data_IF_040060055959
#
_entry.id   IF_040060055959
#
_cell.length_a   1.000
_cell.length_b   1.000
_cell.length_c   1.000
_cell.angle_alpha   90.00
_cell.angle_beta   90.00
_cell.angle_gamma   90.00
#
_symmetry.space_group_name_H-M   'P 1'
#
loop_
_entity.id
_entity.type
_entity.pdbx_description
1 polymer ?
#
# COMPACT_ATOMS: atom_id res chain seq x y z
N UNK A 1 8.18 -10.47 -36.25
CA UNK A 1 7.91 -10.88 -34.82
C UNK A 1 6.68 -11.27 -34.98
N UNK A 2 6.09 -12.00 -34.14
CA UNK A 2 4.64 -12.56 -33.78
C UNK A 2 3.27 -11.19 -33.79
N UNK A 3 2.19 -12.26 -34.39
CA UNK A 3 0.94 -10.98 -34.05
C UNK A 3 0.77 -11.30 -32.87
N UNK A 4 0.04 -10.06 -32.70
CA UNK A 4 -0.43 -8.99 -31.04
C UNK A 4 -1.85 -10.58 -30.57
N UNK A 5 -1.40 -11.48 -29.81
CA UNK A 5 -2.50 -12.50 -29.20
C UNK A 5 -4.02 -11.79 -28.35
N UNK A 6 -3.81 -10.75 -28.41
CA UNK A 6 -4.88 -10.02 -27.73
C UNK A 6 -5.68 -9.07 -28.81
N UNK A 7 -5.61 -9.18 -29.86
CA UNK A 7 -6.53 -8.09 -31.13
C UNK A 7 -7.98 -8.94 -30.71
N UNK A 8 -9.31 -8.11 -31.08
CA UNK A 8 -10.07 -8.66 -31.11
C UNK A 8 -10.03 -9.17 -32.47
N UNK A 9 -11.22 -10.40 -32.32
CA UNK A 9 -11.65 -11.60 -33.21
C UNK A 9 -11.94 -10.72 -34.78
N UNK A 10 -12.59 -10.01 -34.50
CA UNK A 10 -13.07 -9.30 -35.67
C UNK A 10 -11.93 -8.43 -36.36
N UNK A 11 -10.46 -8.30 -36.03
CA UNK A 11 -9.61 -7.52 -37.26
C UNK A 11 -9.09 -8.43 -38.27
N UNK A 12 -9.27 -8.00 -39.19
CA UNK A 12 -8.90 -8.71 -40.41
C UNK A 12 -7.71 -9.36 -40.33
N UNK A 13 -6.68 -8.78 -39.87
CA UNK A 13 -4.80 -8.70 -39.54
C UNK A 13 -5.25 -8.39 -38.58
N UNK A 14 -4.31 -9.31 -37.25
CA UNK A 14 -4.03 -8.59 -35.79
C UNK A 14 -2.62 -7.39 -36.25
N UNK A 15 -2.80 -6.76 -35.07
CA UNK A 15 -1.80 -5.62 -34.88
C UNK A 15 -0.71 -6.52 -35.04
N UNK A 16 0.64 -6.35 -35.29
CA UNK A 16 2.35 -6.46 -34.65
C UNK A 16 2.28 -6.45 -33.47
N UNK A 17 2.70 -7.65 -32.83
CA UNK A 17 3.13 -7.40 -31.23
C UNK A 17 4.61 -6.26 -31.12
N UNK A 18 4.72 -5.44 -30.48
CA UNK A 18 5.97 -4.49 -29.99
C UNK A 18 6.68 -5.05 -28.63
N UNK A 19 5.65 -5.99 -27.67
CA UNK A 19 6.34 -6.16 -26.56
C UNK A 19 5.90 -7.80 -25.98
N UNK A 20 6.40 -8.39 -25.01
CA UNK A 20 5.76 -9.52 -24.59
C UNK A 20 5.36 -9.02 -23.38
N UNK A 21 4.19 -9.90 -22.90
CA UNK A 21 3.99 -8.71 -21.42
C UNK A 21 4.60 -9.78 -20.19
N UNK A 22 5.61 -9.10 -19.50
CA UNK A 22 6.19 -9.13 -18.21
C UNK A 22 5.09 -10.83 -17.30
N UNK A 23 4.03 -10.03 -17.24
CA UNK A 23 3.05 -11.48 -16.35
C UNK A 23 3.01 -12.36 -17.19
N UNK A 24 2.38 -12.35 -18.64
CA UNK A 24 2.16 -13.62 -19.04
C UNK A 24 3.09 -14.20 -19.95
N UNK A 25 3.91 -13.29 -20.61
CA UNK A 25 4.97 -13.52 -21.94
C UNK A 25 4.28 -13.82 -23.47
N UNK A 26 3.15 -13.45 -23.35
CA UNK A 26 2.08 -13.04 -24.45
C UNK A 26 2.46 -12.05 -25.14
N UNK A 27 2.55 -12.21 -26.53
CA UNK A 27 2.75 -11.23 -27.68
C UNK A 27 1.86 -10.33 -28.05
N UNK A 28 2.18 -9.19 -28.10
CA UNK A 28 0.79 -7.96 -27.52
C UNK A 28 1.29 -6.75 -28.36
N UNK A 29 0.31 -6.19 -28.69
CA UNK A 29 0.03 -4.76 -29.42
C UNK A 29 0.19 -3.44 -28.52
N UNK A 30 0.70 -2.42 -28.94
CA UNK A 30 0.54 -1.16 -28.22
C UNK A 30 -0.81 -0.85 -27.51
N UNK A 31 -2.05 -1.26 -28.59
CA UNK A 31 -3.02 -0.61 -27.52
C UNK A 31 -3.93 -1.85 -27.20
N UNK A 32 -3.69 -3.11 -27.09
CA UNK A 32 -4.11 -3.93 -26.73
C UNK A 32 -3.07 -4.21 -25.06
N UNK A 33 -2.21 -4.18 -25.11
CA UNK A 33 -1.42 -3.58 -24.04
C UNK A 33 -1.77 -2.39 -22.86
N UNK A 34 -2.45 -1.04 -23.95
CA UNK A 34 -3.08 -0.51 -22.64
C UNK A 34 -4.20 -0.66 -21.99
N UNK A 35 -5.54 -1.45 -23.18
CA UNK A 35 -6.84 -2.19 -22.93
C UNK A 35 -6.46 -2.81 -22.12
N UNK A 36 -5.47 -4.14 -22.03
CA UNK A 36 -5.50 -4.86 -20.83
C UNK A 36 -4.55 -4.47 -19.35
N UNK A 37 -4.02 -3.91 -19.69
CA UNK A 37 -3.22 -3.11 -18.58
C UNK A 37 -4.12 -2.25 -17.14
N UNK A 38 -4.91 -1.47 -18.47
CA UNK A 38 -6.17 -0.51 -17.58
C UNK A 38 -7.11 -1.30 -17.04
N UNK A 39 -7.44 -2.36 -17.73
CA UNK A 39 -9.10 -3.36 -17.41
C UNK A 39 -8.36 -4.30 -16.01
N UNK A 40 -7.21 -4.99 -16.61
CA UNK A 40 -6.44 -5.63 -14.88
C UNK A 40 -6.14 -5.23 -13.63
N UNK A 41 -6.14 -3.65 -13.76
CA UNK A 41 -6.30 -2.48 -12.54
C UNK A 41 -7.38 -1.93 -12.05
N UNK A 42 -8.49 -1.75 -13.14
CA UNK A 42 -10.31 -1.73 -12.99
C UNK A 42 -10.71 -2.69 -12.04
N UNK A 43 -9.91 -4.10 -12.62
CA UNK A 43 -10.99 -5.21 -11.97
C UNK A 43 -10.30 -5.39 -10.55
N UNK A 44 -9.27 -5.19 -10.75
CA UNK A 44 -8.53 -4.74 -9.16
C UNK A 44 -9.17 -3.84 -8.06
N UNK A 45 -10.01 -2.95 -8.92
CA UNK A 45 -10.67 -1.52 -8.19
C UNK A 45 -12.16 -2.05 -7.75
N UNK A 46 -12.80 -2.56 -8.78
CA UNK A 46 -13.99 -3.66 -8.14
C UNK A 46 -14.07 -4.66 -7.63
N UNK A 47 -12.76 -4.77 -6.43
CA UNK A 47 -12.32 -6.35 -6.57
C UNK A 47 -12.39 -7.71 -7.27
N UNK A 48 -12.62 -7.54 -8.47
CA UNK A 48 -12.51 -8.59 -9.50
C UNK A 48 -10.80 -9.39 -9.30
N UNK A 49 -10.85 -10.67 -9.36
CA UNK A 49 -9.85 -11.19 -8.75
C UNK A 49 -8.88 -10.66 -7.48
N UNK A 50 -9.38 -12.07 -6.50
CA UNK A 50 -8.79 -11.78 -5.69
C UNK A 50 -8.91 -12.91 -3.86
N UNK A 51 -8.22 -13.21 -3.48
CA UNK A 51 -8.83 -14.01 -2.48
C UNK A 51 -9.28 -13.66 -0.72
N UNK A 52 -9.19 -12.42 -0.93
CA UNK A 52 -10.20 -11.21 -0.22
C UNK A 52 -11.43 -11.01 -0.35
N UNK A 53 -11.61 -12.27 -0.15
CA UNK A 53 -14.08 -12.88 0.08
C UNK A 53 -13.90 -12.15 1.07
N UNK A 54 -15.22 -10.98 1.18
CA UNK A 54 -14.97 -10.92 2.75
C UNK A 54 -16.02 -12.04 3.31
N UNK A 55 -16.59 -12.16 4.80
CA UNK A 55 -17.04 -13.32 5.28
C UNK A 55 -18.36 -14.25 4.55
N UNK A 56 -18.87 -13.26 3.63
CA UNK A 56 -19.70 -13.76 3.24
C UNK A 56 -20.08 -14.23 1.55
N UNK A 57 -18.53 -14.28 1.17
CA UNK A 57 -17.98 -14.21 0.09
C UNK A 57 -18.09 -13.03 -1.14
N UNK A 58 -18.71 -12.61 -0.61
CA UNK A 58 -19.21 -11.11 -1.79
C UNK A 58 -17.70 -10.53 -2.09
N UNK A 59 -17.70 -9.68 -3.30
CA UNK A 59 -16.76 -8.94 -4.00
C UNK A 59 -17.31 -7.17 -2.71
N UNK A 60 -15.87 -6.99 -2.84
CA UNK A 60 -15.81 -5.74 -1.86
C UNK A 60 -14.90 -4.49 -3.03
N UNK A 61 -15.89 -3.49 -3.47
CA UNK A 61 -14.72 -2.49 -4.16
C UNK A 61 -14.11 -1.97 -3.17
N UNK A 62 -13.03 -1.08 -4.01
CA UNK A 62 -12.14 -0.25 -3.12
C UNK A 62 -12.75 0.72 -2.36
N UNK A 63 -13.98 1.27 -3.77
CA UNK A 63 -14.08 2.58 -3.31
C UNK A 63 -15.83 2.98 -3.31
N UNK A 64 -16.46 3.98 -2.93
CA UNK A 64 -17.56 4.21 -3.20
C UNK A 64 -17.95 5.10 -3.94
N UNK A 65 -18.93 5.85 -4.80
CA UNK A 65 -19.32 6.60 -5.39
C UNK A 65 -19.31 7.73 -4.37
N UNK A 66 -18.53 9.09 -4.76
CA UNK A 66 -18.30 10.70 -3.81
C UNK A 66 -17.50 10.43 -3.56
N UNK A 67 -16.85 9.24 -2.45
CA UNK A 67 -15.72 9.36 -2.03
C UNK A 67 -14.57 10.87 -2.77
N UNK A 68 -13.89 10.64 -2.02
CA UNK A 68 -12.56 11.69 -1.89
C UNK A 68 -11.26 11.24 -1.08
N UNK A 69 -10.83 10.81 -2.32
CA UNK A 69 -9.24 10.26 -2.97
C UNK A 69 -8.63 10.79 -3.12
N UNK A 70 -7.47 10.89 -1.99
CA UNK A 70 -5.74 11.30 -2.28
C UNK A 70 -5.17 10.16 -2.52
N UNK A 71 -4.20 10.41 -4.03
CA UNK A 71 -3.18 9.54 -4.50
C UNK A 71 -2.11 9.87 -3.83
N UNK A 72 -1.22 9.32 -3.38
CA UNK A 72 0.02 9.39 -2.91
C UNK A 72 1.23 10.10 -3.61
N UNK A 73 1.20 10.88 -3.88
CA UNK A 73 2.34 11.46 -5.45
C UNK A 73 3.99 11.94 -4.88
N UNK A 74 4.79 10.83 -4.90
CA UNK A 74 6.23 10.59 -4.90
C UNK A 74 7.06 11.24 -6.27
N UNK A 75 6.27 11.38 -6.97
CA UNK A 75 7.13 11.84 -8.19
C UNK A 75 7.87 10.89 -9.17
N UNK A 76 7.65 9.82 -8.71
CA UNK A 76 8.41 8.23 -9.44
C UNK A 76 7.42 8.15 -9.88
N UNK A 77 7.89 6.87 -11.02
CA UNK A 77 6.75 6.41 -11.95
C UNK A 77 5.49 5.66 -11.54
N UNK A 78 5.89 4.65 -10.37
CA UNK A 78 5.04 4.11 -9.64
C UNK A 78 3.42 5.03 -9.27
N UNK A 79 3.86 6.41 -8.54
CA UNK A 79 2.65 7.34 -8.18
C UNK A 79 2.33 8.49 -9.39
N UNK A 80 2.97 8.66 -10.56
CA UNK A 80 3.04 9.14 -11.55
C UNK A 80 1.64 8.02 -12.69
N UNK A 81 1.97 7.45 -12.59
CA UNK A 81 1.12 5.87 -13.31
C UNK A 81 -0.06 5.81 -12.79
N UNK A 82 -0.47 6.01 -11.67
CA UNK A 82 -0.85 6.00 -10.31
C UNK A 82 -2.39 7.01 -10.86
N UNK A 83 -1.72 7.75 -10.38
CA UNK A 83 -2.31 9.54 -11.11
C UNK A 83 -3.27 9.27 -12.13
N UNK A 84 -2.32 9.19 -13.32
CA UNK A 84 -3.00 9.13 -14.96
C UNK A 84 -3.71 8.01 -14.71
N UNK A 85 -3.61 6.54 -14.16
CA UNK A 85 -4.64 5.72 -14.06
C UNK A 85 -6.10 5.84 -13.64
N UNK A 86 -6.00 6.48 -12.18
CA UNK A 86 -7.15 7.02 -11.14
C UNK A 86 -8.01 7.94 -12.11
N UNK A 87 -7.34 8.95 -13.03
CA UNK A 87 -7.73 9.93 -13.67
C UNK A 87 -8.61 9.21 -15.10
N UNK A 88 -8.13 8.53 -15.71
CA UNK A 88 -8.37 7.39 -17.13
C UNK A 88 -9.53 6.86 -16.60
N UNK A 89 -9.39 6.26 -15.84
CA UNK A 89 -10.35 5.16 -14.80
C UNK A 89 -11.90 5.77 -14.26
N UNK A 90 -11.72 6.59 -13.89
CA UNK A 90 -12.81 7.34 -13.10
C UNK A 90 -13.43 8.24 -14.28
N UNK A 91 -12.84 8.65 -15.42
CA UNK A 91 -13.25 9.15 -16.49
C UNK A 91 -14.31 8.65 -17.38
N UNK A 92 -13.53 6.91 -17.83
CA UNK A 92 -13.92 6.43 -18.53
C UNK A 92 -14.89 5.50 -17.62
N UNK A 93 -15.16 4.68 -16.11
CA UNK A 93 -16.06 4.36 -15.95
C UNK A 93 -16.77 4.52 -15.10
N UNK A 94 -16.91 5.65 -15.29
CA UNK A 94 -17.43 7.13 -14.17
C UNK A 94 -17.79 6.51 -13.34
N UNK A 95 -16.54 6.35 -11.89
CA UNK A 95 -16.43 6.08 -10.82
C UNK A 95 -17.04 7.12 -9.62
N UNK A 96 -16.90 8.54 -10.21
CA UNK A 96 -17.38 9.56 -9.41
C UNK A 96 -16.87 9.84 -8.42
N UNK A 97 -15.59 9.35 -8.17
CA UNK A 97 -14.97 10.20 -7.21
C UNK A 97 -13.98 11.56 -7.47
N UNK A 98 -13.78 12.40 -6.32
CA UNK A 98 -13.03 13.30 -6.09
C UNK A 98 -11.45 12.98 -5.71
N UNK A 99 -10.71 13.26 -6.95
CA UNK A 99 -9.74 12.64 -6.74
C UNK A 99 -8.19 14.50 -6.76
N UNK A 100 -7.72 13.79 -5.76
CA UNK A 100 -6.62 15.03 -5.19
C UNK A 100 -5.23 14.47 -5.04
N UNK A 101 -3.90 14.98 -5.23
CA UNK A 101 -2.72 14.72 -5.11
C UNK A 101 -2.22 14.70 -3.85
N UNK A 102 -1.79 13.93 -2.70
CA UNK A 102 -0.89 14.51 -1.70
C UNK A 102 0.52 13.65 -1.81
N UNK A 103 1.08 15.16 -1.84
CA UNK A 103 2.92 14.74 -1.43
C UNK A 103 3.67 14.88 -0.11
N UNK A 104 4.43 14.13 -0.26
CA UNK A 104 5.08 14.81 0.57
C UNK A 104 6.73 15.07 0.76
N UNK A 105 7.03 16.00 1.27
CA UNK A 105 8.48 16.64 0.76
C UNK A 105 9.16 16.22 2.43
N UNK A 106 9.96 15.42 2.17
CA UNK A 106 11.31 14.96 3.30
C UNK A 106 12.00 15.92 3.26
N UNK A 107 12.74 16.98 2.34
CA UNK A 107 13.61 17.65 2.46
C UNK A 107 15.00 16.97 2.00
N UNK A 108 15.11 16.10 1.04
CA UNK A 108 16.61 15.33 0.60
C UNK A 108 16.87 15.99 -0.35
N UNK A 109 18.14 17.23 -0.36
CA UNK A 109 18.64 18.07 -1.31
C UNK A 109 19.15 17.12 -2.67
N UNK A 110 18.81 17.73 -3.76
CA UNK A 110 19.36 17.31 -5.21
C UNK A 110 18.44 16.40 -5.62
N UNK A 111 17.58 15.60 -4.92
CA UNK A 111 16.70 14.51 -4.68
C UNK A 111 14.91 15.08 -4.98
N UNK A 112 14.79 15.87 -4.43
CA UNK A 112 13.33 16.08 -3.74
C UNK A 112 12.97 17.32 -4.98
N UNK A 113 13.67 18.48 -5.20
CA UNK A 113 13.52 19.31 -6.16
C UNK A 113 12.78 18.92 -7.09
N UNK A 114 13.75 18.28 -8.25
CA UNK A 114 13.06 17.93 -9.25
C UNK A 114 11.55 16.90 -9.62
N UNK A 115 11.66 16.38 -8.29
CA UNK A 115 10.83 15.18 -8.35
C UNK A 115 9.43 16.36 -7.86
N UNK A 116 9.84 17.19 -7.26
CA UNK A 116 8.27 17.48 -6.84
C UNK A 116 7.83 18.88 -8.08
N UNK A 117 8.95 19.46 -8.81
CA UNK A 117 7.88 19.95 -10.08
C UNK A 117 7.34 19.19 -10.40
N UNK A 118 8.07 17.53 -11.08
CA UNK A 118 7.60 16.49 -12.26
C UNK A 118 6.31 16.52 -10.88
N UNK A 119 5.60 16.59 -9.66
CA UNK A 119 4.55 16.19 -9.03
C UNK A 119 3.44 17.82 -9.41
N UNK A 120 4.19 18.68 -9.52
CA UNK A 120 3.09 19.97 -9.52
C UNK A 120 2.50 20.04 -11.20
N UNK A 121 3.45 19.57 -12.33
CA UNK A 121 3.78 19.80 -13.86
C UNK A 121 2.58 18.45 -13.67
N UNK A 122 2.13 17.72 -13.22
CA UNK A 122 1.32 16.22 -12.97
C UNK A 122 -0.05 16.49 -12.94
N UNK A 123 0.18 17.02 -11.10
CA UNK A 123 -0.82 18.44 -10.91
C UNK A 123 -1.77 19.16 -12.12
N UNK A 124 -1.37 20.36 -12.87
CA UNK A 124 -1.74 20.73 -13.65
C UNK A 124 -2.22 19.92 -14.96
N UNK A 125 -1.12 19.01 -15.53
CA UNK A 125 -1.63 18.10 -16.48
C UNK A 125 -3.14 17.39 -15.83
N UNK A 126 -3.34 16.92 -14.91
CA UNK A 126 -4.55 15.74 -15.07
C UNK A 126 -5.10 16.81 -14.39
N UNK A 127 -5.50 17.56 -13.81
CA UNK A 127 -6.27 18.74 -13.21
C UNK A 127 -6.83 18.30 -12.10
N UNK A 128 -5.99 18.01 -11.02
CA UNK A 128 -6.00 17.06 -10.03
C UNK A 128 -5.66 18.50 -8.85
N UNK A 129 -6.40 18.53 -7.77
CA UNK A 129 -5.80 19.91 -6.94
C UNK A 129 -4.57 18.78 -5.87
N UNK A 130 -3.36 19.86 -5.66
CA UNK A 130 -2.34 19.60 -4.92
C UNK A 130 -1.90 19.63 -3.61
N UNK A 131 -1.90 19.05 -2.65
CA UNK A 131 -1.30 19.66 -1.35
C UNK A 131 0.17 18.73 -1.02
N UNK A 132 0.93 19.80 -1.03
CA UNK A 132 2.57 19.69 -0.13
C UNK A 132 2.37 19.59 0.87
N UNK A 133 3.15 18.87 2.02
CA UNK A 133 3.42 18.71 3.15
C UNK A 133 5.15 19.12 3.38
N UNK A 134 5.85 19.06 4.31
CA UNK A 134 6.96 19.22 4.33
C UNK A 134 7.33 18.71 5.71
N UNK A 135 8.45 17.34 5.91
CA UNK A 135 8.55 17.28 7.08
C UNK A 135 9.51 18.85 7.77
N UNK A 136 9.96 19.61 7.49
CA UNK A 136 10.44 20.69 8.34
C UNK A 136 9.20 21.00 9.14
N UNK A 137 8.22 21.69 8.73
CA UNK A 137 6.97 21.99 9.04
C UNK A 137 6.21 20.71 10.15
N UNK A 138 6.42 19.79 9.77
CA UNK A 138 5.46 18.59 10.81
C UNK A 138 6.04 18.20 11.66
N UNK A 139 7.61 18.48 11.50
CA UNK A 139 8.62 17.61 12.52
C UNK A 139 9.48 18.87 13.11
N UNK A 140 9.18 20.37 13.38
CA UNK A 140 10.02 21.28 14.28
C UNK A 140 11.23 21.13 13.62
N UNK A 141 11.13 21.55 12.06
CA UNK A 141 12.80 21.48 11.30
C UNK A 141 13.83 20.44 11.31
N UNK A 142 12.69 19.65 10.95
CA UNK A 142 13.98 18.26 10.43
C UNK A 142 13.17 18.24 9.54
N UNK A 143 14.49 17.28 8.28
CA UNK A 143 14.25 16.97 7.35
C UNK A 143 15.17 15.52 7.31
N UNK A 144 15.27 15.13 6.44
CA UNK A 144 15.79 13.38 5.95
C UNK A 144 17.43 13.57 6.10
N UNK A 145 17.30 14.72 5.60
CA UNK A 145 19.23 15.39 5.61
C UNK A 145 19.93 15.25 7.04
N UNK A 146 18.73 16.18 7.70
CA UNK A 146 18.85 16.48 9.14
C UNK A 146 19.41 14.89 9.80
N UNK A 147 18.79 14.16 9.68
CA UNK A 147 17.95 13.21 10.25
C UNK A 147 19.67 11.81 10.00
N UNK A 148 19.84 12.17 8.78
CA UNK A 148 20.77 11.13 8.60
C UNK A 148 22.39 11.95 8.75
N UNK A 149 22.40 13.19 9.23
CA UNK A 149 23.26 13.61 9.65
C UNK A 149 23.78 13.14 11.73
N UNK A 150 22.65 12.99 12.02
CA UNK A 150 22.24 12.71 13.07
C UNK A 150 22.93 11.15 13.27
N UNK A 151 22.23 10.48 12.41
CA UNK A 151 22.19 8.78 12.78
C UNK A 151 22.89 8.00 11.74
N UNK A 152 23.30 8.65 11.10
CA UNK A 152 24.05 8.33 9.43
C UNK A 152 22.83 7.10 8.71
N UNK A 153 23.50 6.36 7.99
CA UNK A 153 23.10 6.24 6.91
C UNK A 153 22.01 5.05 7.12
N UNK A 154 22.67 4.30 7.72
CA UNK A 154 22.26 2.83 8.45
C UNK A 154 20.89 3.04 9.08
N UNK A 155 19.87 2.47 8.90
CA UNK A 155 18.30 3.04 9.86
C UNK A 155 17.80 3.98 9.05
N UNK A 156 18.36 5.15 8.43
CA UNK A 156 17.41 6.03 7.82
C UNK A 156 16.25 6.01 7.19
N UNK A 157 15.76 4.45 6.66
CA UNK A 157 14.77 4.26 5.84
C UNK A 157 13.51 4.31 6.60
N UNK A 158 14.27 3.67 7.80
CA UNK A 158 13.26 3.18 9.33
C UNK A 158 12.46 4.95 9.57
N UNK A 159 13.16 5.84 9.60
CA UNK A 159 12.60 6.99 10.10
C UNK A 159 11.70 7.53 8.91
N UNK A 160 12.38 8.00 7.80
CA UNK A 160 11.52 7.99 6.80
C UNK A 160 10.17 7.46 6.64
N UNK A 161 10.54 6.21 6.35
CA UNK A 161 8.81 5.11 6.35
C UNK A 161 7.91 5.72 7.68
N UNK A 162 8.59 5.34 8.57
CA UNK A 162 7.83 5.84 10.05
C UNK A 162 7.07 7.84 9.51
N UNK A 163 7.99 8.39 9.79
CA UNK A 163 7.64 9.82 9.38
C UNK A 163 6.96 10.11 7.97
N UNK A 164 6.78 9.78 6.92
CA UNK A 164 5.99 9.48 5.87
C UNK A 164 4.48 8.95 5.74
N UNK A 165 4.64 8.02 6.92
CA UNK A 165 3.34 7.37 7.14
C UNK A 165 2.16 8.50 7.53
N UNK A 166 2.87 8.67 8.92
CA UNK A 166 2.06 9.76 9.90
C UNK A 166 2.23 11.14 9.04
N UNK A 167 3.02 11.60 7.87
CA UNK A 167 2.84 12.74 7.29
C UNK A 167 1.65 12.44 6.60
N UNK A 168 1.42 11.49 5.98
CA UNK A 168 0.56 10.88 5.59
C UNK A 168 -0.89 11.08 5.20
N UNK A 169 -1.28 10.35 6.64
CA UNK A 169 -2.05 10.28 8.18
C UNK A 169 -3.21 11.84 7.98
N UNK A 170 -1.76 12.34 8.11
CA UNK A 170 -2.19 14.21 8.74
C UNK A 170 -2.87 14.95 7.41
N UNK A 171 -2.28 14.67 6.63
CA UNK A 171 -2.53 15.53 5.16
C UNK A 171 -4.00 15.05 4.32
N UNK A 172 -3.91 13.28 4.73
CA UNK A 172 -5.17 12.88 4.13
C UNK A 172 -6.73 13.36 5.38
N UNK A 173 -6.45 13.94 6.77
CA UNK A 173 -6.99 14.37 7.76
C UNK A 173 -7.36 16.00 7.19
N UNK A 174 -5.97 16.62 6.76
CA UNK A 174 -6.53 18.07 6.09
C UNK A 174 -6.99 18.10 4.92
N UNK A 175 -6.80 17.15 3.74
CA UNK A 175 -7.42 17.54 2.76
C UNK A 175 -9.00 17.28 3.04
N UNK A 176 -9.60 16.07 4.01
CA UNK A 176 -10.86 15.91 4.50
C UNK A 176 -11.30 14.65 3.43
N UNK A 177 -10.22 13.93 3.25
CA UNK A 177 -10.27 12.47 2.60
C UNK A 177 -10.66 11.16 2.83
N UNK A 178 -11.69 10.50 2.02
CA UNK A 178 -12.22 9.27 2.91
C UNK A 178 -11.24 8.31 2.59
N UNK A 179 -10.21 8.14 1.36
CA UNK A 179 -9.41 6.99 1.13
C UNK A 179 -8.29 7.81 0.72
N UNK A 180 -7.13 7.07 1.02
CA UNK A 180 -5.63 7.23 0.09
C UNK A 180 -5.48 5.83 -0.62
N UNK A 181 -4.72 6.34 -1.79
CA UNK A 181 -4.32 5.17 -2.66
C UNK A 181 -2.59 5.73 -2.54
N UNK A 182 -1.85 4.44 -3.11
CA UNK A 182 -0.78 4.20 -3.26
C UNK A 182 -0.17 3.50 -4.23
N UNK A 183 1.14 4.22 -4.79
CA UNK A 183 1.67 2.81 -5.97
C UNK A 183 2.45 1.42 -5.98
N UNK A 184 1.88 1.49 -4.87
CA UNK A 184 2.95 0.07 -4.33
C UNK A 184 2.58 -1.26 -5.39
N UNK A 185 3.24 -1.43 -6.16
CA UNK A 185 2.80 -2.27 -6.88
C UNK A 185 3.31 -4.24 -6.52
N UNK A 186 2.97 -5.28 -7.23
CA UNK A 186 2.99 -6.58 -7.26
C UNK A 186 4.17 -6.94 -7.06
N UNK A 187 5.51 -6.40 -7.00
CA UNK A 187 6.80 -6.24 -7.36
C UNK A 187 7.00 -6.06 -5.56
N UNK A 188 6.90 -4.68 -5.07
CA UNK A 188 6.85 -4.57 -3.92
C UNK A 188 6.28 -5.48 -2.53
N UNK A 189 4.74 -5.99 -3.10
CA UNK A 189 3.55 -7.02 -2.11
C UNK A 189 4.48 -8.02 -2.08
N UNK A 190 5.49 -8.46 -2.99
CA UNK A 190 6.16 -9.81 -2.87
C UNK A 190 7.14 -9.90 -2.46
N UNK A 191 8.08 -8.67 -2.26
CA UNK A 191 9.31 -8.28 -1.41
C UNK A 191 8.89 -8.30 0.17
N UNK A 192 7.70 -7.56 0.04
CA UNK A 192 7.31 -6.99 1.49
C UNK A 192 6.73 -8.54 2.21
N UNK A 193 6.14 -9.68 1.47
CA UNK A 193 5.97 -11.32 1.89
C UNK A 193 7.16 -12.09 2.02
N UNK A 194 7.87 -11.70 0.99
CA UNK A 194 9.45 -12.29 1.39
C UNK A 194 10.44 -12.39 2.39
N UNK A 195 10.31 -11.16 2.52
CA UNK A 195 10.71 -10.46 4.02
C UNK A 195 10.22 -10.85 5.15
N UNK A 196 9.14 -10.84 5.11
CA UNK A 196 8.53 -11.48 6.78
C UNK A 196 8.12 -12.95 7.01
N UNK A 197 7.86 -13.75 6.04
CA UNK A 197 8.16 -14.94 5.45
C UNK A 197 9.24 -15.24 6.07
N UNK A 198 10.41 -15.06 5.99
CA UNK A 198 12.04 -14.99 6.12
C UNK A 198 11.68 -14.85 7.65
N UNK A 199 11.39 -13.50 8.07
CA UNK A 199 11.51 -13.67 9.80
C UNK A 199 10.78 -14.25 10.31
N UNK A 200 9.89 -15.13 10.58
CA UNK A 200 8.69 -15.99 11.12
C UNK A 200 7.76 -14.92 11.50
N UNK A 201 7.59 -13.59 10.95
CA UNK A 201 6.40 -12.56 11.40
C UNK A 201 5.33 -12.80 10.38
N UNK A 202 4.56 -13.82 11.23
CA UNK A 202 3.27 -14.04 9.93
C UNK A 202 2.21 -12.82 10.23
N UNK A 203 2.70 -12.84 11.60
CA UNK A 203 1.49 -11.63 11.69
C UNK A 203 1.64 -10.69 10.82
N UNK A 204 2.57 -10.25 10.55
CA UNK A 204 2.57 -9.05 9.66
C UNK A 204 2.06 -9.90 7.59
N UNK A 205 2.56 -11.21 7.89
CA UNK A 205 2.17 -11.13 6.50
C UNK A 205 0.08 -10.69 6.28
N UNK A 206 -0.41 -11.36 7.06
CA UNK A 206 -1.62 -11.06 6.99
C UNK A 206 -2.19 -9.31 6.72
N UNK A 207 -1.58 -8.42 7.46
CA UNK A 207 -1.73 -7.00 7.29
C UNK A 207 -1.04 -6.84 5.87
N UNK A 208 0.24 -6.72 5.36
CA UNK A 208 1.02 -6.65 4.32
C UNK A 208 0.47 -7.12 2.95
N UNK A 209 -0.60 -8.35 2.94
CA UNK A 209 -1.06 -8.73 1.58
C UNK A 209 -2.85 -8.24 1.50
N UNK A 210 -3.29 -7.51 2.54
CA UNK A 210 -4.45 -7.13 2.54
C UNK A 210 -4.55 -5.77 1.55
N UNK A 211 -5.16 -5.80 0.14
CA UNK A 211 -5.22 -4.24 -0.33
C UNK A 211 -5.81 -3.73 0.15
N UNK A 212 -6.70 -3.56 0.78
CA UNK A 212 -7.04 -1.95 2.17
C UNK A 212 -6.70 -2.61 3.35
N UNK A 213 -6.38 -1.70 3.86
CA UNK A 213 -5.44 -1.46 5.07
C UNK A 213 -6.75 0.21 6.00
N UNK A 214 -6.71 0.21 7.39
CA UNK A 214 -7.46 1.21 8.21
C UNK A 214 -9.40 1.43 7.37
N UNK A 215 -9.53 2.71 7.98
CA UNK A 215 -10.93 2.97 7.99
C UNK A 215 -11.75 2.00 9.61
N UNK A 216 -12.97 2.57 8.83
CA UNK A 216 -13.85 2.13 10.67
C UNK A 216 -14.47 0.92 10.49
N UNK A 217 -13.89 0.00 11.54
CA UNK A 217 -14.43 -1.65 11.63
C UNK A 217 -15.65 -1.43 11.86
N UNK A 218 -16.38 -0.48 12.27
CA UNK A 218 -18.10 -0.31 12.25
C UNK A 218 -18.80 0.28 10.65
N UNK A 219 -18.29 0.56 9.81
CA UNK A 219 -18.31 0.95 9.23
C UNK A 219 -19.04 -0.30 7.84
N UNK A 220 -18.79 -1.47 8.47
CA UNK A 220 -19.17 -2.77 7.68
C UNK A 220 -20.41 -3.64 9.03
N UNK A 221 -21.07 -2.72 9.58
CA UNK A 221 -22.31 -3.41 10.59
C UNK A 221 -23.54 -2.36 10.26
N UNK A 222 -24.35 -3.12 9.17
CA UNK A 222 -25.24 -3.04 9.34
C UNK A 222 -26.27 -0.99 8.81
N UNK A 223 -25.60 -1.10 7.45
CA UNK A 223 -27.29 -0.87 6.67
C UNK A 223 -27.98 -1.51 7.55
N UNK A 224 -28.84 -0.69 8.17
CA UNK A 224 -30.09 -1.67 8.59
C UNK A 224 -30.93 -1.48 7.74
N UNK A 225 -31.57 -2.05 6.86
CA UNK A 225 -32.73 -1.31 5.97
C UNK A 225 -34.09 -0.92 6.71
N UNK A 226 -34.35 0.38 6.44
CA UNK A 226 -35.06 1.36 7.22
C UNK A 226 -36.73 0.19 7.76
N UNK A 227 -36.82 -0.06 8.94
CA UNK A 227 -38.01 -0.55 9.37
C UNK A 227 -39.13 0.92 9.69
N UNK A 228 -40.33 1.10 9.17
CA UNK A 228 -40.70 2.38 9.85
C UNK A 228 -41.53 2.45 11.05
N UNK A 229 -41.07 1.54 11.73
CA UNK A 229 -42.07 1.35 13.08
C UNK A 229 -40.82 1.89 14.14
N UNK A 230 -39.91 2.24 14.28
CA UNK A 230 -39.35 3.33 15.86
C UNK A 230 -39.80 4.25 16.16
N UNK A 231 -40.66 4.75 16.94
CA UNK A 231 -40.70 6.04 16.99
C UNK A 231 -39.96 6.63 18.40
N UNK A 232 -39.00 6.63 18.26
CA UNK A 232 -38.17 7.02 19.28
C UNK A 232 -37.30 8.37 19.23
N UNK A 233 -37.86 9.44 19.07
CA UNK A 233 -36.99 11.02 19.34
C UNK A 233 -35.83 11.19 20.39
N UNK A 234 -35.30 11.52 19.85
CA UNK A 234 -34.15 12.34 20.30
C UNK A 234 -32.73 12.37 19.74
N UNK A 235 -31.99 13.18 19.43
CA UNK A 235 -30.77 13.76 18.63
C UNK A 235 -29.70 13.60 19.50
N UNK A 236 -29.28 12.37 19.58
CA UNK A 236 -27.88 12.40 19.56
C UNK A 236 -27.01 11.78 18.44
N UNK A 237 -26.59 13.02 18.30
CA UNK A 237 -24.69 13.16 16.92
C UNK A 237 -24.12 12.01 18.33
N UNK A 238 -24.13 10.84 17.38
CA UNK A 238 -23.05 9.44 18.03
C UNK A 238 -21.70 9.86 18.29
N UNK A 239 -21.10 9.64 19.45
CA UNK A 239 -19.68 9.31 20.30
C UNK A 239 -18.75 9.08 19.23
N UNK A 240 -19.23 8.33 18.24
CA UNK A 240 -18.13 8.07 16.97
C UNK A 240 -17.68 9.03 16.31
N UNK A 241 -18.11 10.22 16.06
CA UNK A 241 -17.80 11.05 15.38
C UNK A 241 -16.52 11.78 15.87
N UNK A 242 -16.02 11.37 16.85
CA UNK A 242 -15.21 12.19 18.22
C UNK A 242 -13.91 11.53 17.86
N UNK A 243 -13.89 10.13 17.68
CA UNK A 243 -12.49 8.75 17.24
C UNK A 243 -11.90 9.75 16.49
N UNK A 244 -10.73 9.62 16.05
CA UNK A 244 -10.01 9.55 14.68
C UNK A 244 -10.21 8.51 14.11
N UNK A 245 -11.04 8.22 13.21
CA UNK A 245 -11.18 6.68 12.37
C UNK A 245 -9.81 6.88 11.59
N UNK A 246 -8.97 5.44 11.60
CA UNK A 246 -7.95 5.39 10.60
C UNK A 246 -8.49 5.80 9.42
N UNK A 247 -7.44 6.31 8.48
CA UNK A 247 -7.81 6.75 7.26
C UNK A 247 -7.85 5.34 6.18
N UNK A 248 -8.54 5.18 5.43
CA UNK A 248 -8.92 3.79 4.77
C UNK A 248 -7.35 3.82 3.51
N UNK A 249 -6.69 3.09 3.47
CA UNK A 249 -5.47 2.72 2.40
C UNK A 249 -5.78 1.94 1.24
N UNK A 250 -5.70 2.08 -0.23
CA UNK A 250 -5.65 1.13 -0.50
C UNK A 250 -4.80 1.37 -1.66
N UNK A 251 -4.00 0.00 -2.60
CA UNK A 251 -3.18 -0.53 -3.58
C UNK A 251 -3.75 -1.36 -4.73
N UNK A 252 -4.04 0.01 -5.66
CA UNK A 252 -5.10 -0.55 -6.40
C UNK A 252 -3.56 -1.18 -7.70
N UNK A 253 -2.63 -1.12 -7.34
CA UNK A 253 -1.37 -1.79 -8.29
C UNK A 253 -1.23 -3.14 -7.44
N UNK A 254 -1.68 -3.54 -6.96
CA UNK A 254 -1.47 -4.54 -5.96
C UNK A 254 -1.06 -5.98 -6.65
N UNK A 255 -1.33 -6.17 -8.27
CA UNK A 255 -1.19 -7.47 -8.68
C UNK A 255 -0.31 -6.96 -9.99
N UNK A 256 -0.49 -5.11 -10.33
CA UNK A 256 0.85 -4.55 -11.64
C UNK A 256 1.68 -5.07 -11.28
N UNK A 257 2.42 -5.43 -12.36
CA UNK A 257 3.66 -5.77 -12.51
C UNK A 257 4.67 -4.32 -12.23
N UNK A 258 5.65 -4.04 -11.77
CA UNK A 258 6.16 -3.37 -12.32
C UNK A 258 7.07 -3.05 -13.32
N UNK A 259 7.44 -4.00 -14.06
CA UNK A 259 7.91 -3.61 -15.33
C UNK A 259 6.29 -2.98 -16.46
N UNK A 260 5.44 -3.57 -16.36
CA UNK A 260 4.10 -3.17 -16.94
C UNK A 260 4.02 -1.75 -16.75
N UNK A 261 4.37 -1.13 -15.19
CA UNK A 261 4.12 0.50 -15.02
C UNK A 261 5.07 0.85 -15.62
N UNK A 262 5.93 0.48 -15.95
CA UNK A 262 7.53 1.28 -16.41
C UNK A 262 6.86 1.06 -17.72
N UNK A 263 6.56 0.03 -18.74
CA UNK A 263 6.30 -0.08 -19.99
C UNK A 263 4.95 1.12 -20.10
N UNK A 264 3.95 0.82 -19.33
CA UNK A 264 2.51 2.24 -19.79
C UNK A 264 3.30 3.42 -19.31
N UNK A 265 3.85 3.97 -19.05
CA UNK A 265 4.92 4.85 -18.49
C UNK A 265 5.44 5.35 -20.10
N UNK A 266 6.41 4.14 -20.26
CA UNK A 266 7.06 4.66 -21.39
C UNK A 266 6.14 5.40 -22.47
N UNK A 267 5.33 4.20 -23.07
CA UNK A 267 4.48 4.17 -24.15
C UNK A 267 3.64 5.26 -24.07
N UNK A 268 3.16 5.77 -22.85
CA UNK A 268 2.16 6.81 -22.97
C UNK A 268 3.00 8.44 -22.88
N UNK A 269 3.95 8.40 -22.67
CA UNK A 269 4.84 9.04 -22.54
C UNK A 269 4.87 10.15 -21.07
N UNK A 270 4.27 9.48 -19.57
CA UNK A 270 4.27 9.94 -19.22
C UNK A 270 5.50 10.96 -18.63
N UNK A 271 5.41 11.85 -17.62
CA UNK A 271 6.16 12.79 -17.22
C UNK A 271 6.60 12.03 -15.34
N UNK A 272 7.67 11.49 -15.68
CA UNK A 272 8.51 11.26 -14.33
C UNK A 272 9.53 11.40 -13.83
N UNK A 273 10.10 11.47 -12.60
CA UNK A 273 11.50 11.48 -11.92
C UNK A 273 11.84 9.97 -11.94
N UNK A 274 13.02 10.06 -12.72
CA UNK A 274 13.27 8.30 -12.75
C UNK A 274 14.45 8.21 -11.60
N UNK A 275 15.15 8.78 -10.81
CA UNK A 275 16.02 8.94 -10.01
C UNK A 275 15.86 8.32 -8.47
N UNK A 276 16.67 6.91 -7.89
CA UNK A 276 16.62 6.42 -6.95
C UNK A 276 16.50 7.56 -6.01
N UNK A 277 16.41 7.27 -4.54
CA UNK A 277 16.82 8.38 -3.67
C UNK A 277 18.10 7.93 -2.95
N UNK A 278 18.73 8.97 -3.18
CA UNK A 278 20.43 8.75 -2.32
C UNK A 278 20.62 7.65 -1.07
N UNK A 279 19.44 7.65 -0.62
CA UNK A 279 19.65 7.09 0.79
C UNK A 279 19.22 5.69 0.58
N UNK A 280 18.35 4.97 -0.18
CA UNK A 280 17.93 3.91 -0.60
C UNK A 280 18.93 2.80 -0.81
N UNK A 281 19.73 2.81 -1.61
CA UNK A 281 20.98 2.18 -1.52
C UNK A 281 21.64 1.21 -0.74
N UNK A 282 21.26 1.26 0.83
CA UNK A 282 22.02 0.84 1.81
C UNK A 282 20.61 0.03 2.58
N UNK A 283 19.58 0.00 1.87
CA UNK A 283 18.31 -0.45 2.53
C UNK A 283 18.43 -1.88 2.21
N UNK A 284 18.30 -3.21 3.41
CA UNK A 284 17.80 -4.28 3.46
C UNK A 284 16.56 -4.77 2.45
N UNK A 285 16.08 -4.22 1.67
CA UNK A 285 14.76 -4.09 0.62
C UNK A 285 15.48 -4.65 -0.39
N UNK A 286 16.34 -3.88 -0.55
CA UNK A 286 17.74 -4.55 -1.90
C UNK A 286 17.97 -5.46 -2.30
N UNK A 287 17.93 -6.06 -1.03
CA UNK A 287 18.52 -7.61 -1.16
C UNK A 287 17.08 -8.56 -1.35
N UNK A 288 15.86 -8.57 -1.09
CA UNK A 288 14.52 -9.38 -1.52
C UNK A 288 14.23 -8.71 -2.46
N UNK A 289 14.67 -7.39 -2.97
CA UNK A 289 14.34 -7.37 -4.05
C UNK A 289 14.97 -7.97 -5.71
N UNK A 290 16.52 -7.96 -5.42
CA UNK A 290 17.37 -8.97 -6.09
C UNK A 290 16.48 -10.10 -6.07
N UNK A 291 16.93 -10.60 -5.23
CA UNK A 291 15.81 -11.81 -5.13
C UNK A 291 14.36 -12.15 -5.39
N UNK A 292 14.07 -11.56 -5.50
CA UNK A 292 12.77 -11.68 -6.88
C UNK A 292 12.79 -11.23 -7.47
N UNK A 293 13.70 -10.41 -8.30
CA UNK A 293 13.73 -10.32 -9.50
C UNK A 293 14.37 -11.75 -10.41
N UNK A 294 15.28 -12.44 -9.37
CA UNK A 294 15.99 -13.54 -9.90
C UNK A 294 14.75 -14.82 -10.27
N UNK A 295 13.78 -14.67 -9.22
CA UNK A 295 12.79 -15.68 -9.60
C UNK A 295 11.67 -15.14 -10.61
N UNK A 296 11.71 -13.70 -10.78
CA UNK A 296 10.74 -13.42 -11.75
C UNK A 296 11.41 -13.84 -13.10
N UNK A 297 13.05 -13.85 -13.37
CA UNK A 297 13.45 -14.37 -14.71
C UNK A 297 13.60 -15.70 -15.00
N UNK A 298 13.58 -16.67 -13.83
CA UNK A 298 12.97 -18.10 -14.09
C UNK A 298 11.46 -17.98 -14.22
N UNK A 299 10.81 -17.33 -13.69
CA UNK A 299 9.28 -18.07 -14.45
C UNK A 299 8.32 -16.23 -13.37
N UNK A 300 7.85 -15.71 -14.26
CA UNK A 300 7.02 -14.68 -14.52
C UNK A 300 5.92 -14.84 -13.07
N UNK A 301 5.61 -15.90 -13.37
CA UNK A 301 4.23 -16.00 -11.88
C UNK A 301 4.67 -15.78 -10.64
N UNK A 302 6.15 -16.15 -10.29
CA UNK A 302 6.89 -16.19 -8.77
C UNK A 302 6.29 -14.64 -7.99
N UNK A 303 5.83 -13.70 -8.68
CA UNK A 303 5.44 -12.34 -7.93
C UNK A 303 3.97 -12.68 -7.46
N UNK A 304 3.52 -13.16 -8.45
CA UNK A 304 2.01 -13.54 -8.03
C UNK A 304 1.63 -14.31 -6.83
N UNK A 305 2.42 -15.52 -7.15
CA UNK A 305 2.28 -16.45 -6.29
C UNK A 305 2.81 -16.31 -5.12
N UNK A 306 4.23 -15.56 -4.52
CA UNK A 306 4.45 -15.06 -3.57
C UNK A 306 3.27 -14.19 -2.84
N UNK A 307 2.29 -13.08 -3.53
CA UNK A 307 1.51 -12.75 -2.75
C UNK A 307 0.44 -13.54 -2.63
N UNK A 308 0.12 -14.83 -3.42
CA UNK A 308 -0.72 -15.77 -2.70
C UNK A 308 -0.73 -16.59 -1.72
N UNK A 309 0.65 -16.83 -1.92
CA UNK A 309 0.85 -17.86 -0.63
C UNK A 309 0.91 -16.78 0.58
N UNK A 310 1.47 -15.68 0.76
CA UNK A 310 0.88 -14.48 1.63
C UNK A 310 -0.51 -14.63 2.00
N UNK A 311 -1.53 -14.67 1.01
CA UNK A 311 -2.77 -14.62 1.39
C UNK A 311 -3.43 -15.79 1.73
N UNK A 312 -2.75 -17.14 1.61
CA UNK A 312 -3.59 -18.20 2.25
C UNK A 312 -3.00 -18.46 3.61
N UNK A 313 -1.69 -17.94 4.11
CA UNK A 313 -1.04 -18.38 5.25
C UNK A 313 -1.47 -17.16 6.00
N UNK A 314 -2.10 -16.29 5.68
CA UNK A 314 -3.29 -15.07 6.06
C UNK A 314 -4.46 -15.27 6.43
N UNK A 315 -5.12 -16.07 5.63
CA UNK A 315 -6.51 -16.78 5.85
C UNK A 315 -6.77 -17.48 7.15
N UNK A 316 -5.18 -19.22 6.52
CA UNK A 316 -5.22 -20.17 7.51
C UNK A 316 -4.83 -19.88 8.97
N UNK A 317 -4.33 -18.65 9.11
CA UNK A 317 -4.25 -18.48 10.63
C UNK A 317 -5.32 -17.30 10.95
N UNK A 318 -6.60 -16.95 10.75
CA UNK A 318 -7.87 -16.74 10.72
C UNK A 318 -9.15 -17.92 10.87
N UNK A 319 -9.13 -18.87 10.51
CA UNK A 319 -9.45 -19.82 11.16
C UNK A 319 -9.39 -20.55 12.11
N UNK A 320 -10.68 -20.78 13.09
CA UNK A 320 -11.05 -21.03 14.45
C UNK A 320 -10.28 -22.75 14.44
N UNK A 321 -9.63 -22.61 15.36
CA UNK A 321 -9.19 -24.43 16.01
C UNK A 321 -8.03 -24.66 15.51
N UNK A 322 -7.21 -24.58 14.35
CA UNK A 322 -5.91 -25.07 14.01
C UNK A 322 -4.43 -24.37 14.82
N UNK A 323 -4.04 -24.86 15.74
CA UNK A 323 -2.21 -24.89 16.07
C UNK A 323 -1.58 -24.81 14.88
N UNK A 324 -1.19 -23.73 14.54
CA UNK A 324 0.16 -23.43 14.38
C UNK A 324 1.17 -25.08 14.41
N UNK A 325 1.52 -25.84 13.80
CA UNK A 325 2.25 -27.06 13.83
C UNK A 325 1.47 -28.03 13.90
N UNK A 326 2.04 -29.17 12.79
CA UNK A 326 1.39 -30.28 11.93
C UNK A 326 1.47 -31.02 13.09
N UNK A 327 0.44 -32.21 13.38
CA UNK A 327 0.01 -33.05 13.85
C UNK A 327 1.96 -34.21 13.30
N UNK A 328 2.42 -34.38 14.43
CA UNK A 328 3.42 -35.53 14.35
C UNK A 328 2.16 -36.75 14.97
N UNK A 329 1.70 -37.62 14.36
CA UNK A 329 1.32 -39.07 14.56
C UNK A 329 2.47 -39.67 15.29
N UNK A 330 3.06 -39.59 16.43
CA UNK A 330 4.06 -40.08 17.68
C UNK A 330 3.00 -40.89 18.47
N UNK A 331 3.61 -42.04 18.89
CA UNK A 331 2.52 -42.89 20.02
C UNK A 331 2.97 -41.60 21.44
N UNK A 332 2.05 -42.00 22.25
CA UNK A 332 2.24 -41.55 23.37
C UNK A 332 3.24 -42.54 24.09
N UNK A 333 3.86 -41.29 24.95
CA UNK A 333 5.54 -41.68 25.86
C UNK A 333 5.90 -40.87 26.12
N UNK A 334 5.84 -39.79 26.81
CA UNK A 334 6.68 -38.68 27.59
C UNK A 334 7.71 -38.41 27.02
N UNK A 335 7.85 -37.16 26.42
CA UNK A 335 8.88 -35.88 26.79
C UNK A 335 8.49 -34.45 26.91
N UNK A 336 8.99 -33.93 27.93
CA UNK A 336 9.25 -32.41 28.67
C UNK A 336 8.26 -31.58 27.95
N UNK A 337 7.44 -31.34 29.03
CA UNK A 337 7.50 -30.04 29.70
C UNK A 337 7.22 -28.40 29.29
N UNK A 338 6.55 -28.90 27.55
CA UNK A 338 6.35 -27.47 27.49
C UNK A 338 4.53 -26.88 27.67
N UNK A 339 4.98 -26.27 28.44
CA UNK A 339 4.18 -25.16 28.94
C UNK A 339 3.20 -24.50 27.66
N UNK A 340 1.41 -24.83 27.83
CA UNK A 340 0.78 -24.40 27.11
C UNK A 340 1.04 -23.01 26.89
N UNK A 341 1.69 -22.61 25.65
CA UNK A 341 1.57 -21.05 25.29
C UNK A 341 0.70 -20.27 25.04
N UNK A 342 -0.15 -20.00 26.18
CA UNK A 342 -0.86 -19.16 25.95
C UNK A 342 -0.46 -17.94 25.56
N UNK A 343 -0.80 -17.58 24.21
CA UNK A 343 0.38 -16.82 23.67
C UNK A 343 -0.82 -16.32 22.34
N UNK A 344 -1.52 -16.38 22.76
CA UNK A 344 -3.02 -15.21 21.44
C UNK A 344 -2.06 -14.37 22.06
N UNK A 345 -1.50 -13.63 20.83
CA UNK A 345 -1.31 -12.01 21.15
C UNK A 345 -2.28 -11.19 21.68
N UNK A 346 -2.19 -10.93 22.97
CA UNK A 346 -3.40 -9.98 23.11
C UNK A 346 -3.14 -8.48 22.15
N UNK A 347 -4.72 -8.38 22.06
CA UNK A 347 -5.24 -8.15 21.29
C UNK A 347 -4.53 -6.39 21.61
N UNK A 348 -3.53 -5.84 21.08
CA UNK A 348 -3.30 -4.45 21.51
C UNK A 348 -4.40 -3.49 21.76
N UNK A 349 -4.55 -3.00 22.80
CA UNK A 349 -5.51 -1.61 23.29
C UNK A 349 -4.96 -1.01 21.98
N UNK A 350 -5.89 -0.23 20.93
CA UNK A 350 -5.72 1.16 20.14
C UNK A 350 -6.32 1.67 21.39
N UNK A 351 -4.88 3.33 21.09
CA UNK A 351 -5.23 3.92 21.64
C UNK A 351 -4.71 5.05 21.09
N UNK A 352 -4.74 6.41 21.40
CA UNK A 352 -4.27 8.07 20.78
C UNK A 352 -3.13 8.00 21.42
N UNK A 353 -2.04 8.44 20.97
CA UNK A 353 -0.82 8.82 21.19
C UNK A 353 -1.11 10.32 22.19
N UNK A 354 -0.60 10.47 23.50
CA UNK A 354 -0.34 11.45 23.85
C UNK A 354 0.29 12.62 23.73
N UNK A 355 0.95 12.37 22.47
CA UNK A 355 1.81 13.62 21.93
C UNK A 355 1.03 14.29 21.09
N UNK A 356 0.72 13.95 19.77
CA UNK A 356 -0.03 13.77 18.62
C UNK A 356 -1.29 13.26 18.35
N UNK A 357 -1.90 12.76 19.10
CA UNK A 357 -3.26 12.37 19.36
C UNK A 357 -3.34 11.31 18.23
N UNK A 358 -2.66 10.77 17.62
CA UNK A 358 -2.79 9.50 16.45
C UNK A 358 -2.95 8.20 16.91
N UNK A 359 -3.22 7.63 16.26
CA UNK A 359 -3.13 6.38 16.60
C UNK A 359 -2.09 5.23 16.73
N UNK A 360 -2.07 4.57 18.24
CA UNK A 360 -1.10 4.02 18.64
C UNK A 360 -1.77 2.65 19.38
N UNK A 361 -0.74 2.08 19.45
CA UNK A 361 -0.77 0.20 20.19
C UNK A 361 -0.01 0.71 21.54
N UNK A 362 0.48 1.85 21.91
CA UNK A 362 1.23 2.17 22.74
C UNK A 362 1.07 3.96 23.72
N UNK A 363 1.42 4.27 24.51
CA UNK A 363 1.09 5.61 24.99
C UNK A 363 1.94 6.97 23.80
N UNK A 364 2.92 6.65 23.20
CA UNK A 364 3.31 7.40 22.38
C UNK A 364 3.86 6.43 21.12
N UNK A 365 3.06 7.16 20.18
CA UNK A 365 3.19 6.63 18.16
C UNK A 365 4.58 6.35 18.29
N UNK A 366 5.17 5.92 17.49
CA UNK A 366 6.59 5.19 17.04
C UNK A 366 7.53 6.26 15.83
N UNK A 367 6.46 7.43 15.66
CA UNK A 367 7.16 9.19 15.08
C UNK A 367 7.10 9.58 16.25
N UNK A 368 6.33 9.93 17.72
CA UNK A 368 6.77 10.81 18.33
C UNK A 368 8.07 10.22 19.16
N UNK A 369 8.26 8.82 19.24
CA UNK A 369 9.12 8.42 19.93
C UNK A 369 10.52 8.58 18.93
N UNK A 370 10.37 8.14 17.80
CA UNK A 370 11.78 8.71 16.97
C UNK A 370 12.06 10.13 17.00
N UNK A 371 11.11 10.68 17.01
CA UNK A 371 11.32 12.41 17.32
C UNK A 371 11.54 12.86 18.16
N UNK A 372 11.67 12.46 19.52
CA UNK A 372 12.41 12.66 20.86
C UNK A 372 13.93 11.87 21.12
N UNK A 373 13.89 10.41 20.09
CA UNK A 373 15.19 9.98 20.17
C UNK A 373 16.14 11.24 19.22
N UNK A 374 15.91 11.85 18.64
CA UNK A 374 16.45 12.63 17.46
C UNK A 374 16.97 14.10 18.15
N UNK A 375 15.58 14.77 19.05
CA UNK A 375 15.86 15.62 19.85
C UNK A 375 16.51 15.92 21.45
N UNK A 376 16.69 14.79 21.71
CA UNK A 376 18.07 14.35 22.95
C UNK A 376 19.06 14.07 22.57
N UNK A 377 19.29 13.90 21.70
CA UNK A 377 20.64 13.04 20.56
C UNK A 377 21.01 11.87 21.12
N UNK A 378 20.61 11.22 21.60
CA UNK A 378 19.87 10.28 22.25
C UNK A 378 19.85 8.77 21.26
N UNK A 379 20.05 9.30 19.59
CA UNK A 379 20.24 8.63 18.48
C UNK A 379 20.64 6.75 18.10
N UNK A 380 21.02 6.68 19.25
CA UNK A 380 21.80 5.40 19.27
C UNK A 380 20.73 4.39 20.33
N UNK A 381 19.15 4.54 19.74
CA UNK A 381 18.63 3.08 20.06
C UNK A 381 18.80 2.51 18.88
N UNK A 382 19.11 1.37 19.50
CA UNK A 382 19.59 0.17 18.83
C UNK A 382 18.29 -0.32 18.31
N UNK A 383 17.25 0.26 16.95
CA UNK A 383 16.34 -0.60 16.94
C UNK A 383 15.71 -1.85 16.76
N UNK A 384 16.14 -2.58 17.90
CA UNK A 384 15.52 -3.75 18.19
C UNK A 384 15.00 -4.74 16.99
N UNK A 385 15.67 -5.35 16.24
CA UNK A 385 14.91 -5.76 14.63
C UNK A 385 14.22 -7.04 15.75
N UNK A 386 12.33 -6.37 15.15
CA UNK A 386 11.40 -7.04 15.68
C UNK A 386 10.83 -7.26 14.37
#
# INVERSE_FOLDING_TARGET
MAPCALCPPGDALPRRAILRRPKTLQPVCKECFFVVFETEIHHTILGYGQAERNDKGKRKALFKRGERVAIGASGGKDSTVLAHIMKVLNDRYDYGLDLCLLSIDEGISGYRDASLDTVKRNAVQYDLPLKILSYKELYNGWTMDKVVAEIGKKGNCTYCGVFRRQALDRGAHLLTVDHVVTGHNADDVAETVLMNVLRGDIARVGRCTAITTGGDPFSSAEARDDDPNDDDGEGGKSLSSLLPSTIKRSKPFKYTYEKEIVLYAYFKKLDYHSTECIYSPTAYRGYARALVKDLEAVRPSSIVDLIYSGEMMAQSMSLKGRRVGGDWSGKEGELMGYKKLKGCAGRQVQQNCSKCNSLSSQPLCQACLLLESLNQGVAKVELSDR
#
